data_IF_235727819120
#
_entry.id   IF_235727819120
#
_cell.length_a   1.000
_cell.length_b   1.000
_cell.length_c   1.000
_cell.angle_alpha   90.00
_cell.angle_beta   90.00
_cell.angle_gamma   90.00
#
_symmetry.space_group_name_H-M   'P 1'
#
loop_
_entity.id
_entity.type
_entity.pdbx_description
1 polymer ?
#
# COMPACT_ATOMS: atom_id res chain seq x y z
N UNK A 1 -24.47 5.27 -11.72
CA UNK A 1 -23.80 3.94 -10.75
C UNK A 1 -22.40 4.25 -11.29
N UNK A 2 -22.04 4.58 -12.00
CA UNK A 2 -20.10 4.53 -12.56
C UNK A 2 -19.21 6.01 -11.34
N UNK A 3 -19.82 6.74 -11.62
CA UNK A 3 -18.92 7.46 -10.40
C UNK A 3 -18.76 7.11 -9.08
N UNK A 4 -19.63 6.32 -8.47
CA UNK A 4 -19.09 5.48 -7.28
C UNK A 4 -18.15 4.18 -7.74
N UNK A 5 -18.08 3.50 -8.63
CA UNK A 5 -16.92 2.70 -8.98
C UNK A 5 -15.97 3.73 -9.00
N UNK A 6 -15.69 4.55 -9.73
CA UNK A 6 -14.36 5.42 -9.46
C UNK A 6 -14.04 5.87 -8.50
N UNK A 7 -14.94 6.10 -7.74
CA UNK A 7 -14.06 7.11 -6.44
C UNK A 7 -13.55 5.58 -5.82
N UNK A 8 -14.08 4.37 -5.67
CA UNK A 8 -14.05 3.26 -5.26
C UNK A 8 -12.59 3.01 -5.64
N UNK A 9 -11.92 2.51 -6.91
CA UNK A 9 -11.01 2.30 -7.63
C UNK A 9 -9.83 3.47 -7.36
N UNK A 10 -10.29 4.79 -7.12
CA UNK A 10 -9.33 6.05 -6.75
C UNK A 10 -8.86 5.92 -5.64
N UNK A 11 -9.93 5.29 -4.42
CA UNK A 11 -9.47 5.57 -3.25
C UNK A 11 -8.42 4.05 -3.20
N UNK A 12 -8.39 2.96 -3.66
CA UNK A 12 -7.69 2.04 -3.54
C UNK A 12 -6.54 2.07 -4.22
N UNK A 13 -6.36 3.04 -5.11
CA UNK A 13 -4.91 3.45 -5.70
C UNK A 13 -4.39 4.19 -4.67
N UNK A 14 -5.45 5.13 -3.99
CA UNK A 14 -4.35 6.17 -2.79
C UNK A 14 -3.96 5.37 -1.57
N UNK A 15 -5.24 4.29 -0.99
CA UNK A 15 -4.25 3.44 -0.17
C UNK A 15 -3.01 2.63 -0.17
N UNK A 16 -3.12 2.07 -1.82
CA UNK A 16 -1.88 1.00 -2.00
C UNK A 16 -0.50 2.49 -2.02
N UNK A 17 -0.77 3.36 -2.54
CA UNK A 17 0.04 4.43 -2.63
C UNK A 17 0.46 5.15 -1.64
N UNK A 18 -0.19 5.03 -0.11
CA UNK A 18 -0.09 5.59 0.76
C UNK A 18 1.28 4.43 1.71
N UNK A 19 0.77 3.30 1.34
CA UNK A 19 1.13 2.08 1.65
C UNK A 19 2.39 2.16 1.29
N UNK A 20 2.42 2.19 0.22
CA UNK A 20 4.38 2.12 -0.43
C UNK A 20 5.30 2.92 0.01
N UNK A 21 3.95 4.25 0.21
CA UNK A 21 5.12 5.27 0.31
C UNK A 21 5.58 5.50 1.95
N UNK A 22 4.88 5.29 3.02
CA UNK A 22 5.25 4.50 4.37
C UNK A 22 6.23 3.59 4.00
N UNK A 23 6.06 2.21 3.61
CA UNK A 23 7.38 1.56 3.32
C UNK A 23 8.47 2.33 2.80
N UNK A 24 8.59 3.04 1.90
CA UNK A 24 9.23 3.35 1.27
C UNK A 24 10.34 4.29 2.18
N UNK A 25 9.48 4.89 3.17
CA UNK A 25 10.25 6.31 3.80
C UNK A 25 11.03 5.30 5.15
N UNK A 26 9.94 4.25 5.81
CA UNK A 26 10.54 3.62 6.79
C UNK A 26 11.68 2.25 6.60
N UNK A 27 11.85 2.05 5.27
CA UNK A 27 12.32 1.66 4.85
C UNK A 27 14.31 2.40 4.45
N UNK A 28 13.61 3.66 4.11
CA UNK A 28 14.91 4.51 3.54
C UNK A 28 15.38 4.62 5.06
N UNK A 29 14.64 5.38 6.16
CA UNK A 29 15.21 5.29 7.28
C UNK A 29 15.68 4.31 8.24
N UNK A 30 15.54 2.67 7.76
CA UNK A 30 16.15 2.22 8.40
C UNK A 30 17.95 1.49 7.38
N UNK A 31 16.99 1.93 6.26
CA UNK A 31 18.40 2.04 5.27
C UNK A 31 19.93 2.72 4.98
N UNK A 32 19.01 3.82 5.49
CA UNK A 32 19.83 5.18 6.04
C UNK A 32 21.08 4.55 6.69
N UNK A 33 21.05 3.82 7.61
CA UNK A 33 22.04 3.31 9.08
C UNK A 33 23.51 2.56 8.11
N UNK A 34 23.21 2.09 6.79
CA UNK A 34 24.18 1.72 5.91
C UNK A 34 24.35 2.86 5.20
N UNK A 35 24.33 3.76 5.33
CA UNK A 35 24.91 5.29 4.31
C UNK A 35 23.92 5.58 3.15
N UNK A 36 24.01 6.14 2.02
CA UNK A 36 22.85 6.43 0.73
C UNK A 36 23.05 5.55 0.03
N UNK A 37 23.64 4.61 -0.14
CA UNK A 37 22.96 3.20 -1.01
C UNK A 37 22.08 2.21 0.06
N UNK A 38 22.30 1.93 1.31
CA UNK A 38 21.26 1.10 1.75
C UNK A 38 19.87 2.01 2.27
N UNK A 39 19.86 3.56 2.27
CA UNK A 39 18.57 4.17 2.30
C UNK A 39 18.00 3.94 1.07
N UNK A 40 18.53 4.33 -0.17
CA UNK A 40 17.96 3.74 -1.56
C UNK A 40 17.25 2.63 -1.77
N UNK A 41 18.13 1.33 -1.53
CA UNK A 41 18.14 0.06 -1.54
C UNK A 41 16.72 0.08 -0.54
N UNK A 42 16.65 0.06 0.86
CA UNK A 42 15.99 0.35 1.84
C UNK A 42 14.85 0.68 1.43
N UNK A 43 14.34 1.91 0.99
CA UNK A 43 13.74 2.60 0.28
C UNK A 43 12.83 1.75 -0.71
N UNK A 44 13.66 0.91 -1.40
CA UNK A 44 13.23 0.19 -2.61
C UNK A 44 12.18 -1.13 -2.07
N UNK A 45 12.96 -1.65 -1.14
CA UNK A 45 12.62 -2.98 -0.55
C UNK A 45 11.34 -2.59 0.57
N UNK A 46 11.33 -1.47 1.15
CA UNK A 46 10.20 -1.15 2.09
C UNK A 46 9.11 -0.99 1.21
N UNK A 47 9.02 -0.11 0.13
CA UNK A 47 7.94 0.47 -0.49
C UNK A 47 7.56 -1.31 -1.43
N UNK A 48 7.92 -1.89 -1.95
CA UNK A 48 7.74 -2.52 -2.46
C UNK A 48 6.75 -4.02 -1.27
N UNK A 49 8.16 -4.03 -0.06
CA UNK A 49 6.57 -4.77 0.45
C UNK A 49 5.55 -4.68 1.04
N UNK A 50 5.65 -2.78 2.01
CA UNK A 50 4.20 -2.45 2.04
C UNK A 50 3.46 -2.58 1.22
N UNK A 51 3.55 -1.94 -0.07
CA UNK A 51 2.55 -1.83 -1.41
C UNK A 51 2.13 -3.11 -1.41
N UNK A 52 2.59 -4.23 -1.59
CA UNK A 52 2.22 -5.05 -1.77
C UNK A 52 1.62 -6.28 -0.71
N UNK A 53 1.65 -5.97 0.22
CA UNK A 53 0.75 -6.26 1.56
C UNK A 53 -0.48 -4.86 1.34
N UNK A 54 -0.30 -4.05 1.03
CA UNK A 54 -1.93 -3.16 0.96
C UNK A 54 -2.15 -3.65 -0.24
N UNK A 55 -1.88 -4.03 -1.30
CA UNK A 55 -2.55 -4.59 -2.49
C UNK A 55 -3.11 -5.97 -1.87
N UNK A 56 -2.73 -6.78 -1.39
CA UNK A 56 -3.47 -7.88 -0.25
C UNK A 56 -4.14 -7.80 0.42
N UNK A 57 -3.59 -6.85 1.11
CA UNK A 57 -4.90 -6.86 2.20
C UNK A 57 -6.23 -5.75 1.54
N UNK A 58 -6.18 -4.75 0.43
CA UNK A 58 -7.47 -4.26 0.13
C UNK A 58 -7.88 -5.26 -0.82
N UNK A 59 -7.71 -6.68 -1.27
CA UNK A 59 -8.61 -7.41 -1.98
C UNK A 59 -9.46 -8.28 -0.64
N UNK A 60 -8.76 -8.57 0.22
CA UNK A 60 -9.69 -8.95 1.50
C UNK A 60 -10.34 -7.55 1.91
N UNK A 61 -10.19 -6.80 2.26
CA UNK A 61 -11.36 -5.56 2.51
C UNK A 61 -12.31 -6.14 1.60
N UNK A 62 -12.17 -5.64 0.30
CA UNK A 62 -13.62 -5.65 -0.38
C UNK A 62 -14.41 -7.15 -0.62
N UNK A 63 -13.72 -8.28 0.17
CA UNK A 63 -14.04 -9.88 0.05
C UNK A 63 -15.00 -9.81 1.24
N UNK A 64 -14.72 -9.09 2.44
CA UNK A 64 -15.09 -9.24 4.09
C UNK A 64 -16.76 -7.89 3.58
N UNK A 65 -16.10 -7.11 3.34
CA UNK A 65 -17.07 -6.19 3.03
C UNK A 65 -18.60 -6.55 1.92
N UNK A 66 -18.14 -7.57 0.65
CA UNK A 66 -19.45 -7.91 0.26
C UNK A 66 -19.80 -9.19 1.28
N UNK A 67 -19.13 -9.90 2.37
CA UNK A 67 -19.96 -10.58 2.79
C UNK A 67 -20.71 -10.08 4.34
N UNK A 68 -20.63 -8.66 4.57
CA UNK A 68 -21.42 -7.93 5.47
C UNK A 68 -22.61 -7.15 4.81
N UNK A 69 -22.13 -7.23 3.13
CA UNK A 69 -24.05 -6.70 2.62
C UNK A 69 -24.98 -7.45 2.54
N UNK A 70 -24.44 -9.20 3.08
CA UNK A 70 -25.32 -10.08 2.33
C UNK A 70 -26.37 -10.41 4.06
N UNK A 71 -26.50 -9.66 4.82
CA UNK A 71 -27.32 -10.05 6.00
C UNK A 71 -28.32 -8.78 5.91
#
# INVERSE_FOLDING_TARGET
>A
MSKFMLTKVENKSLGIISSALSGTTGGALIGSTFGIAGSVIGAILGGFVTGYSGYKNEDQVILNQNKKVKV
#
